data_IF_735931854668
#
_entry.id   IF_735931854668
#
_cell.length_a   1.000
_cell.length_b   1.000
_cell.length_c   1.000
_cell.angle_alpha   90.00
_cell.angle_beta   90.00
_cell.angle_gamma   90.00
#
_symmetry.space_group_name_H-M   'P 1'
#
loop_
_entity.id
_entity.type
_entity.pdbx_description
1 polymer ?
#
# COMPACT_ATOMS: atom_id res chain seq x y z
N UNK A 1 -3.41 -4.55 5.27
CA UNK A 1 -2.91 -3.04 5.67
C UNK A 1 -2.79 -2.10 4.91
N UNK A 2 -3.21 -0.86 4.86
CA UNK A 2 -3.38 0.60 4.62
C UNK A 2 -2.85 1.50 4.84
N UNK A 3 -2.06 2.60 4.62
CA UNK A 3 -1.81 3.88 5.05
C UNK A 3 -3.18 4.34 5.99
N UNK A 4 -3.80 4.19 5.51
CA UNK A 4 -5.31 5.32 6.02
C UNK A 4 -6.14 4.80 6.72
N UNK A 5 -5.34 3.10 7.93
CA UNK A 5 -5.55 2.83 8.69
C UNK A 5 -5.28 3.03 10.03
N UNK A 6 -3.88 3.83 9.91
CA UNK A 6 -3.48 4.66 11.38
C UNK A 6 -3.44 6.27 10.77
N UNK A 7 -4.34 6.75 11.87
CA UNK A 7 -3.63 8.36 11.53
C UNK A 7 -2.37 9.23 11.45
N UNK A 8 -2.44 9.60 10.52
CA UNK A 8 -1.00 9.86 9.81
C UNK A 8 0.27 11.29 10.70
N UNK A 9 -1.28 11.61 11.76
CA UNK A 9 -0.24 13.03 12.07
C UNK A 9 -0.20 12.45 13.83
N UNK A 10 -0.98 11.70 14.03
CA UNK A 10 -1.14 10.70 15.61
C UNK A 10 0.39 10.20 15.33
N UNK A 11 0.68 9.24 14.31
CA UNK A 11 1.52 8.19 14.28
C UNK A 11 3.08 9.02 14.11
N UNK A 12 3.30 9.95 12.89
CA UNK A 12 4.52 10.97 13.04
C UNK A 12 4.83 11.30 13.97
N UNK A 13 4.04 11.80 14.83
CA UNK A 13 4.02 12.54 16.23
C UNK A 13 4.25 11.52 17.34
N UNK A 14 3.94 10.10 17.57
CA UNK A 14 4.76 9.73 18.40
C UNK A 14 5.93 8.96 18.05
N UNK A 15 6.21 8.59 16.59
CA UNK A 15 7.66 8.65 16.29
C UNK A 15 8.51 9.60 16.67
N UNK A 16 8.03 10.59 16.25
CA UNK A 16 9.20 11.96 16.41
C UNK A 16 9.37 12.00 17.59
N UNK A 17 8.45 12.36 18.71
CA UNK A 17 8.80 12.02 19.88
C UNK A 17 9.21 10.62 21.28
N UNK A 18 9.60 9.72 20.11
CA UNK A 18 10.11 8.83 20.96
C UNK A 18 8.37 8.45 21.80
N UNK A 19 7.51 8.52 22.00
CA UNK A 19 6.73 7.56 22.68
C UNK A 19 6.41 6.02 22.19
N UNK A 20 7.00 5.98 20.66
CA UNK A 20 7.13 4.30 20.22
C UNK A 20 8.76 4.54 19.50
N UNK A 21 9.41 3.22 20.10
CA UNK A 21 10.84 2.90 20.00
C UNK A 21 11.01 3.18 18.35
N UNK A 22 9.77 2.48 17.71
CA UNK A 22 10.45 2.87 15.97
C UNK A 22 9.14 2.12 15.40
N UNK A 23 9.66 2.34 14.05
CA UNK A 23 8.44 1.77 12.78
C UNK A 23 8.64 1.11 11.46
N UNK A 24 8.22 0.31 11.21
CA UNK A 24 8.59 -0.50 9.66
C UNK A 24 7.69 -0.19 8.91
N UNK A 25 7.72 0.30 8.10
CA UNK A 25 6.02 1.23 7.22
C UNK A 25 6.53 0.79 5.25
N UNK A 26 5.68 0.05 4.95
CA UNK A 26 5.52 -0.51 3.63
C UNK A 26 4.47 0.52 2.98
N UNK A 27 3.14 0.54 3.87
CA UNK A 27 1.81 1.36 3.40
C UNK A 27 1.70 2.43 3.82
N UNK A 28 1.22 3.37 2.52
CA UNK A 28 1.22 4.36 2.70
C UNK A 28 -0.15 5.30 2.36
N UNK A 29 -0.04 7.04 2.85
CA UNK A 29 -1.31 7.51 3.11
C UNK A 29 -1.65 8.18 1.39
N UNK A 30 -0.60 8.59 0.64
CA UNK A 30 -0.92 9.01 -0.87
C UNK A 30 -0.04 8.09 -1.45
N UNK A 31 -0.86 7.67 -2.91
CA UNK A 31 -0.13 6.43 -3.78
C UNK A 31 -0.20 7.30 -4.91
N UNK A 32 -0.67 8.54 -5.39
CA UNK A 32 -0.68 9.44 -6.62
C UNK A 32 0.10 11.02 -5.64
N UNK A 33 1.40 10.99 -5.37
CA UNK A 33 1.50 12.45 -4.55
C UNK A 33 2.25 13.13 -5.41
N UNK A 34 2.06 14.49 -5.80
CA UNK A 34 2.78 15.88 -6.83
C UNK A 34 3.74 15.74 -6.30
N UNK A 35 4.52 16.56 -7.00
CA UNK A 35 6.04 16.85 -7.16
C UNK A 35 5.98 18.01 -6.36
N UNK A 36 6.87 18.07 -4.94
CA UNK A 36 7.69 19.12 -4.44
C UNK A 36 8.79 19.61 -5.63
N UNK A 37 9.06 21.17 -5.33
CA UNK A 37 9.88 21.94 -5.67
C UNK A 37 10.90 21.37 -6.47
N UNK A 38 11.44 20.33 -6.20
CA UNK A 38 13.12 19.66 -6.53
C UNK A 38 12.29 18.54 -7.20
N UNK A 39 10.94 18.11 -7.57
CA UNK A 39 10.46 17.05 -8.29
C UNK A 39 10.19 15.72 -7.52
N UNK A 40 10.22 15.82 -6.17
CA UNK A 40 10.31 14.72 -5.57
C UNK A 40 8.66 14.25 -4.96
N UNK A 41 8.78 13.04 -4.73
CA UNK A 41 7.62 12.58 -4.75
C UNK A 41 7.26 11.91 -3.45
N UNK A 42 6.80 12.40 -2.48
CA UNK A 42 6.16 11.95 -1.12
C UNK A 42 5.29 11.22 -0.81
N UNK A 43 4.88 9.79 -0.11
CA UNK A 43 3.51 9.37 -0.50
C UNK A 43 2.89 9.18 0.95
N UNK A 44 3.61 10.44 1.99
CA UNK A 44 3.20 10.99 2.81
C UNK A 44 2.85 12.51 3.20
N UNK A 45 2.54 12.94 4.05
CA UNK A 45 2.29 14.33 4.53
C UNK A 45 3.44 14.99 5.41
N UNK A 46 3.92 13.62 5.95
CA UNK A 46 4.70 14.36 6.85
C UNK A 46 6.36 13.50 6.54
N UNK A 47 7.04 14.33 7.18
CA UNK A 47 8.68 14.18 6.64
C UNK A 47 9.12 12.76 7.39
N UNK A 48 8.43 11.23 7.57
CA UNK A 48 8.82 10.30 7.51
C UNK A 48 9.96 9.43 7.77
N UNK A 49 10.61 9.95 6.55
CA UNK A 49 11.97 9.69 5.77
C UNK A 49 13.31 10.72 6.93
N UNK A 50 13.07 11.46 7.44
CA UNK A 50 14.12 12.22 8.08
C UNK A 50 14.13 11.63 9.64
N UNK A 51 13.31 10.46 10.09
CA UNK A 51 13.12 10.06 11.43
C UNK A 51 14.24 8.87 11.48
N UNK A 52 15.29 8.99 12.75
CA UNK A 52 16.29 7.55 12.64
C UNK A 52 14.99 6.54 13.44
N UNK A 53 14.31 6.56 13.76
CA UNK A 53 13.72 5.21 13.98
C UNK A 53 12.73 4.63 13.15
N UNK A 54 13.01 5.27 12.13
CA UNK A 54 11.88 4.35 10.99
C UNK A 54 12.97 3.83 9.98
N UNK A 55 12.30 2.79 9.29
CA UNK A 55 12.19 2.11 7.76
C UNK A 55 11.01 1.90 6.81
N UNK A 56 11.72 2.23 5.87
CA UNK A 56 10.49 2.76 4.92
C UNK A 56 10.51 1.58 3.73
N UNK A 57 9.59 1.11 3.35
CA UNK A 57 9.69 0.72 1.72
C UNK A 57 8.27 0.71 0.69
N UNK A 58 8.89 0.91 -0.52
CA UNK A 58 7.58 1.68 -1.25
C UNK A 58 6.53 0.77 -1.50
N UNK A 59 5.68 0.31 -0.37
CA UNK A 59 4.87 -0.77 -1.00
C UNK A 59 5.12 -1.89 -1.54
N UNK A 60 6.09 -2.94 -1.15
CA UNK A 60 6.54 -3.87 -2.07
C UNK A 60 6.21 -5.51 -0.78
N UNK A 61 5.64 -5.58 0.35
CA UNK A 61 5.48 -6.50 1.10
C UNK A 61 4.83 -7.52 0.38
N UNK A 62 3.96 -7.14 -0.73
CA UNK A 62 3.79 -8.60 -1.33
C UNK A 62 4.14 -9.07 -2.62
N UNK A 63 5.17 -8.05 -3.33
CA UNK A 63 6.00 -8.32 -4.59
C UNK A 63 6.59 -9.39 -4.95
N UNK A 64 6.46 -10.36 -5.99
CA UNK A 64 6.68 -11.54 -5.90
C UNK A 64 8.23 -11.47 -5.97
N UNK A 65 8.81 -12.53 -5.36
CA UNK A 65 10.31 -12.67 -5.37
C UNK A 65 10.83 -13.87 -6.06
N UNK A 66 9.75 -15.05 -6.78
CA UNK A 66 9.90 -15.90 -7.31
C UNK A 66 8.63 -16.34 -7.79
N UNK A 67 7.14 -17.09 -7.10
CA UNK A 67 6.08 -17.54 -7.51
C UNK A 67 4.96 -16.57 -8.76
N UNK A 68 5.62 -17.27 -9.66
CA UNK A 68 4.43 -16.87 -10.86
C UNK A 68 3.22 -17.26 -10.97
N UNK A 69 2.79 -18.52 -10.29
CA UNK A 69 1.77 -19.09 -10.12
C UNK A 69 0.24 -17.87 -9.89
N UNK A 70 0.71 -16.87 -8.84
CA UNK A 70 -0.07 -16.25 -8.10
C UNK A 70 -0.57 -15.51 -9.44
N UNK A 71 -0.30 -15.52 -10.57
CA UNK A 71 -1.29 -14.65 -11.87
C UNK A 71 -2.17 -15.36 -12.50
N UNK A 72 -2.17 -16.71 -11.98
CA UNK A 72 -3.16 -17.90 -12.53
C UNK A 72 -4.68 -17.30 -12.38
N UNK A 73 -5.04 -16.75 -11.46
CA UNK A 73 -6.22 -16.52 -10.73
C UNK A 73 -6.55 -15.32 -12.02
N UNK A 74 -5.95 -14.30 -11.99
CA UNK A 74 -6.00 -12.88 -12.88
C UNK A 74 -6.32 -12.97 -14.28
N UNK A 75 -5.27 -13.96 -14.79
CA UNK A 75 -5.37 -14.65 -16.11
C UNK A 75 -7.00 -15.25 -16.34
N UNK A 76 -7.04 -16.10 -15.38
CA UNK A 76 -8.13 -16.81 -15.73
C UNK A 76 -9.72 -15.76 -15.59
N UNK A 77 -9.86 -14.97 -14.55
CA UNK A 77 -10.83 -13.90 -14.82
C UNK A 77 -10.79 -13.21 -15.97
N UNK A 78 -9.59 -12.89 -16.49
CA UNK A 78 -9.47 -11.90 -17.86
C UNK A 78 -9.90 -13.27 -19.20
N UNK A 79 -9.77 -14.10 -19.08
CA UNK A 79 -10.03 -15.41 -19.90
C UNK A 79 -11.47 -15.49 -20.23
N UNK A 80 -12.64 -15.33 -18.56
CA UNK A 80 -13.56 -15.34 -18.51
C UNK A 80 -14.47 -14.33 -19.51
N UNK A 81 -13.69 -12.88 -18.93
CA UNK A 81 -14.29 -11.74 -19.24
C UNK A 81 -14.33 -11.76 -20.90
N UNK A 82 -13.26 -12.02 -21.69
CA UNK A 82 -13.27 -12.34 -22.95
C UNK A 82 -13.80 -13.31 -23.67
N UNK A 83 -14.37 -14.37 -23.07
CA UNK A 83 -15.57 -14.97 -23.31
C UNK A 83 -16.60 -14.49 -23.50
N UNK A 84 -17.39 -13.54 -22.49
CA UNK A 84 -18.19 -12.66 -22.26
C UNK A 84 -19.20 -13.72 -20.89
N UNK A 85 -18.55 -14.93 -20.60
CA UNK A 85 -18.40 -15.57 -18.70
C UNK A 85 -18.87 -14.28 -18.07
N UNK A 86 -19.58 -14.64 -17.14
CA UNK A 86 -19.91 -13.52 -15.43
C UNK A 86 -19.57 -14.58 -14.46
N UNK A 87 -19.41 -15.72 -14.28
CA UNK A 87 -19.36 -16.42 -13.20
C UNK A 87 -17.63 -16.52 -13.08
N UNK A 88 -17.45 -15.69 -12.65
CA UNK A 88 -16.04 -15.01 -12.43
C UNK A 88 -15.33 -15.80 -10.95
N UNK A 89 -14.14 -16.16 -10.53
CA UNK A 89 -13.58 -16.28 -9.63
C UNK A 89 -12.80 -15.19 -8.36
N UNK A 90 -13.20 -15.31 -7.19
CA UNK A 90 -12.78 -14.21 -6.11
C UNK A 90 -13.25 -12.92 -6.38
N UNK A 91 -14.96 -13.19 -6.59
CA UNK A 91 -15.67 -11.95 -6.60
C UNK A 91 -15.84 -11.11 -5.75
N UNK A 92 -15.64 -10.22 -5.29
CA UNK A 92 -15.51 -9.35 -4.63
C UNK A 92 -16.96 -8.64 -3.71
N UNK A 93 -17.88 -9.11 -2.53
CA UNK A 93 -19.10 -8.89 -2.08
C UNK A 93 -18.57 -7.39 -1.37
N UNK A 94 -18.82 -5.93 -2.34
CA UNK A 94 -19.12 -5.41 -1.66
C UNK A 94 -20.28 -4.57 -0.66
N UNK A 95 -20.67 -4.97 -0.50
CA UNK A 95 -21.99 -5.34 0.61
C UNK A 95 -21.18 -5.69 2.01
N UNK A 96 -20.28 -6.69 1.94
CA UNK A 96 -19.55 -7.51 3.24
C UNK A 96 -18.70 -6.40 3.55
N UNK A 97 -18.13 -5.19 2.80
CA UNK A 97 -17.25 -4.43 3.08
C UNK A 97 -15.81 -4.69 2.68
N UNK A 98 -15.66 -5.17 2.11
CA UNK A 98 -13.90 -5.55 0.78
C UNK A 98 -14.28 -5.41 -0.49
#
# INVERSE_FOLDING_TARGET
ARGGVIDEGAFYKALSENQIAGAAIDVWYEYRPEEDSEGRKYPSSFPFHKLDNVVLSPHRGASPMDDLKRWDEVIENITRFAEGRKDFINVVDLERGY
#
